data_IF_898450310345
#
_entry.id   IF_898450310345
#
_cell.length_a   1.000
_cell.length_b   1.000
_cell.length_c   1.000
_cell.angle_alpha   90.00
_cell.angle_beta   90.00
_cell.angle_gamma   90.00
#
_symmetry.space_group_name_H-M   'P 1'
#
loop_
_entity.id
_entity.type
_entity.pdbx_description
1 polymer ?
#
# COMPACT_ATOMS: atom_id res chain seq x y z
N UNK A 1 13.23 -15.36 24.26
CA UNK A 1 12.61 -15.96 23.01
C UNK A 1 12.54 -15.44 21.78
N UNK A 2 12.90 -13.58 22.01
CA UNK A 2 12.40 -12.45 21.16
C UNK A 2 13.97 -12.13 20.31
N UNK A 3 14.43 -12.79 19.77
CA UNK A 3 15.70 -12.26 18.93
C UNK A 3 15.94 -13.52 17.60
N UNK A 4 15.11 -13.12 16.60
CA UNK A 4 15.45 -13.86 15.16
C UNK A 4 13.88 -13.41 14.26
N UNK A 5 13.76 -11.94 13.86
CA UNK A 5 14.23 -11.85 12.07
C UNK A 5 14.64 -10.46 12.02
N UNK A 6 16.03 -10.07 12.40
CA UNK A 6 16.50 -8.98 12.24
C UNK A 6 17.76 -9.56 10.92
N UNK A 7 17.80 -10.28 10.45
CA UNK A 7 18.88 -10.48 9.43
C UNK A 7 18.49 -11.53 8.66
N UNK A 8 17.80 -10.97 7.69
CA UNK A 8 17.64 -11.59 5.96
C UNK A 8 17.85 -9.91 5.48
N UNK A 9 18.51 -8.85 5.98
CA UNK A 9 18.34 -7.77 5.04
C UNK A 9 20.23 -7.43 4.14
N UNK A 10 19.96 -8.52 2.78
CA UNK A 10 20.94 -8.01 2.09
C UNK A 10 19.90 -9.00 0.64
N UNK A 11 19.73 -8.79 -0.07
CA UNK A 11 19.59 -9.19 -1.63
C UNK A 11 17.94 -8.44 -2.32
N UNK A 12 17.84 -7.51 -2.99
CA UNK A 12 18.06 -7.17 -4.37
C UNK A 12 17.61 -5.74 -4.35
N UNK A 13 18.88 -4.77 -4.37
CA UNK A 13 19.16 -3.76 -5.25
C UNK A 13 19.81 -3.96 -6.57
N UNK A 14 18.24 -4.09 -7.61
CA UNK A 14 18.60 -4.19 -8.98
C UNK A 14 17.44 -3.86 -9.23
N UNK A 15 16.44 -2.88 -9.84
CA UNK A 15 15.86 -2.60 -11.27
C UNK A 15 16.65 -1.44 -12.14
N UNK A 16 17.17 -1.74 -12.83
CA UNK A 16 17.13 -0.49 -14.23
C UNK A 16 16.04 0.23 -14.94
N UNK A 17 15.95 1.06 -15.11
CA UNK A 17 15.03 1.71 -16.31
C UNK A 17 13.94 1.52 -15.75
N UNK A 18 13.92 3.24 -15.43
CA UNK A 18 12.35 4.04 -15.51
C UNK A 18 12.30 3.94 -17.04
N UNK A 19 10.99 3.52 -17.94
CA UNK A 19 11.02 3.90 -19.21
C UNK A 19 10.62 5.11 -19.12
N UNK A 20 10.95 5.92 -20.15
CA UNK A 20 10.40 7.51 -20.22
C UNK A 20 9.50 6.95 -21.65
N UNK A 21 8.36 7.30 -21.41
CA UNK A 21 7.21 7.34 -22.25
C UNK A 21 6.35 8.92 -22.56
N UNK A 22 6.79 9.64 -23.51
CA UNK A 22 6.52 10.24 -24.50
C UNK A 22 5.33 10.33 -24.80
N UNK A 23 4.47 11.47 -25.10
CA UNK A 23 2.88 11.75 -25.47
C UNK A 23 2.58 11.04 -26.45
N UNK A 24 1.28 10.51 -26.92
CA UNK A 24 0.56 10.40 -27.70
C UNK A 24 -0.46 8.98 -27.68
N UNK A 25 -1.47 9.52 -27.99
CA UNK A 25 -2.14 9.73 -28.96
C UNK A 25 -3.17 7.99 -29.41
N UNK A 26 -4.21 8.02 -29.76
CA UNK A 26 -4.88 7.31 -30.64
C UNK A 26 -5.73 5.96 -29.83
N UNK A 27 -6.63 5.65 -29.99
CA UNK A 27 -7.87 4.67 -29.65
C UNK A 27 -7.23 2.93 -30.03
N UNK A 28 -8.02 2.06 -29.58
CA UNK A 28 -8.15 1.03 -29.68
C UNK A 28 -9.16 0.25 -28.38
N UNK A 29 -9.92 -0.48 -28.79
CA UNK A 29 -10.71 -1.38 -28.39
C UNK A 29 -10.19 -2.85 -28.07
N UNK A 30 -10.25 -3.14 -26.93
CA UNK A 30 -10.38 -4.29 -27.04
C UNK A 30 -11.22 -4.57 -25.01
N UNK A 31 -11.89 -5.49 -25.73
CA UNK A 31 -12.75 -6.09 -24.49
C UNK A 31 -12.10 -7.54 -23.97
N UNK A 32 -12.06 -7.50 -22.58
CA UNK A 32 -11.85 -9.04 -22.00
C UNK A 32 -10.63 -9.11 -21.36
N UNK A 33 -10.52 -8.59 -19.98
CA UNK A 33 -9.99 -9.23 -18.68
C UNK A 33 -10.32 -8.77 -17.23
N UNK A 34 -11.27 -9.58 -17.27
CA UNK A 34 -11.89 -10.61 -15.94
C UNK A 34 -10.45 -11.71 -15.81
N UNK A 35 -10.09 -10.98 -14.85
CA UNK A 35 -9.58 -12.22 -14.05
C UNK A 35 -7.59 -12.46 -14.59
N UNK A 36 -6.53 -11.77 -13.96
CA UNK A 36 -6.10 -12.18 -12.59
C UNK A 36 -4.54 -10.87 -12.90
N UNK A 37 -4.42 -10.10 -11.66
CA UNK A 37 -3.31 -9.64 -10.93
C UNK A 37 -3.28 -8.32 -11.09
N UNK A 38 -3.90 -7.50 -9.46
CA UNK A 38 -3.52 -7.30 -8.42
C UNK A 38 -2.09 -6.27 -8.97
N UNK A 39 -2.07 -5.26 -9.69
CA UNK A 39 -1.01 -3.97 -10.15
C UNK A 39 -1.75 -3.05 -9.96
N UNK A 40 -1.79 -1.93 -9.24
CA UNK A 40 -2.26 -0.96 -9.48
C UNK A 40 -1.98 0.14 -10.53
N UNK A 41 -2.73 0.16 -11.18
CA UNK A 41 -2.38 1.17 -12.36
C UNK A 41 -1.88 2.40 -11.80
N UNK A 42 -0.77 3.33 -12.80
CA UNK A 42 -0.73 4.71 -12.18
C UNK A 42 -1.67 5.38 -11.93
N UNK A 43 -3.02 5.66 -12.72
CA UNK A 43 -4.13 6.11 -12.98
C UNK A 43 -4.94 6.05 -11.37
N UNK A 44 -4.49 5.00 -11.15
CA UNK A 44 -5.11 4.50 -9.70
C UNK A 44 -4.91 4.31 -8.57
N UNK A 45 -3.32 4.62 -9.07
CA UNK A 45 -2.54 5.52 -7.59
C UNK A 45 -2.46 6.66 -7.34
N UNK A 46 -2.71 7.71 -8.42
CA UNK A 46 -2.95 8.81 -8.16
C UNK A 46 -3.81 8.96 -7.78
N UNK A 47 -5.62 8.59 -7.90
CA UNK A 47 -6.78 8.48 -7.17
C UNK A 47 -6.78 8.47 -5.96
N UNK A 48 -6.03 6.79 -5.69
CA UNK A 48 -5.70 6.05 -4.16
C UNK A 48 -5.26 7.37 -3.67
N UNK A 49 -3.90 7.95 -4.01
CA UNK A 49 -3.43 9.31 -3.32
C UNK A 49 -4.28 10.57 -3.06
N UNK A 50 -4.80 11.02 -3.92
CA UNK A 50 -6.05 12.30 -3.82
C UNK A 50 -6.81 11.65 -2.81
N UNK A 51 -7.65 9.95 -2.68
CA UNK A 51 -8.46 10.08 -1.37
C UNK A 51 -7.87 10.31 0.11
N UNK A 52 -6.14 9.70 0.10
CA UNK A 52 -5.72 9.36 1.36
C UNK A 52 -5.37 11.21 1.88
N UNK A 53 -5.61 11.59 0.73
CA UNK A 53 -4.70 13.13 1.08
C UNK A 53 -6.17 14.24 2.13
N UNK A 54 -7.34 13.45 1.87
CA UNK A 54 -8.41 13.84 2.50
C UNK A 54 -8.78 13.11 3.96
N UNK A 55 -8.23 11.66 3.91
CA UNK A 55 -8.85 10.93 4.41
C UNK A 55 -7.18 11.33 6.09
N UNK A 56 -7.67 11.08 7.75
CA UNK A 56 -7.13 11.44 8.56
C UNK A 56 -6.04 9.98 8.90
N UNK A 57 -4.67 9.84 9.28
CA UNK A 57 -4.41 8.60 9.47
C UNK A 57 -4.89 7.52 10.65
N UNK A 58 -5.14 6.67 10.83
CA UNK A 58 -5.59 6.18 11.40
C UNK A 58 -5.04 5.41 12.63
N UNK A 59 -3.66 4.95 11.80
CA UNK A 59 -2.95 4.15 12.63
C UNK A 59 -1.35 4.57 12.67
N UNK A 60 -0.65 5.00 14.07
CA UNK A 60 0.48 5.25 14.07
C UNK A 60 1.16 4.60 14.88
N UNK A 61 3.33 4.32 13.95
CA UNK A 61 4.03 3.62 14.73
C UNK A 61 5.02 4.72 15.57
N UNK A 62 4.89 3.73 16.57
CA UNK A 62 5.35 4.19 18.18
C UNK A 62 6.29 3.58 17.92
N UNK A 63 7.00 4.13 19.41
CA UNK A 63 7.69 2.95 19.96
C UNK A 63 8.38 2.06 19.98
N UNK A 64 7.23 0.93 20.04
CA UNK A 64 6.95 -0.13 19.96
C UNK A 64 7.52 -1.18 18.22
N UNK A 65 7.47 0.13 17.78
CA UNK A 65 7.44 -0.35 16.17
C UNK A 65 6.29 -1.14 15.47
N UNK A 66 7.03 -2.27 14.74
CA UNK A 66 6.20 -2.89 13.66
C UNK A 66 5.59 -4.31 14.81
N UNK A 67 5.28 -4.15 15.84
CA UNK A 67 4.59 -5.72 16.43
C UNK A 67 3.77 -6.40 16.13
N UNK A 68 3.23 -7.03 16.39
CA UNK A 68 2.46 -8.18 15.93
C UNK A 68 0.46 -7.72 16.00
N UNK A 69 1.10 -6.97 17.43
CA UNK A 69 -0.29 -6.52 17.48
C UNK A 69 -0.82 -5.13 16.77
N UNK A 70 0.28 -4.29 16.31
CA UNK A 70 0.37 -3.42 15.03
C UNK A 70 -0.70 -3.89 13.99
N UNK A 71 0.43 -5.01 13.38
CA UNK A 71 0.04 -6.01 12.29
C UNK A 71 -1.33 -6.01 12.10
N UNK A 72 -1.71 -6.57 13.13
CA UNK A 72 -3.07 -7.14 13.77
C UNK A 72 -4.04 -5.91 13.19
N UNK A 73 -4.16 -4.94 13.88
CA UNK A 73 -4.40 -3.68 13.45
C UNK A 73 -4.94 -2.83 12.51
N UNK A 74 -3.43 -3.09 11.52
CA UNK A 74 -3.31 -3.02 10.20
C UNK A 74 -3.95 -3.80 9.26
N UNK A 75 -4.37 -4.32 9.82
CA UNK A 75 -5.09 -5.52 9.00
C UNK A 75 -6.93 -5.55 8.77
N UNK A 76 -6.78 -5.29 10.50
CA UNK A 76 -8.45 -5.02 10.52
C UNK A 76 -9.22 -3.75 9.85
N UNK A 77 -8.10 -2.61 10.08
CA UNK A 77 -8.33 -1.51 9.32
C UNK A 77 -8.36 -1.48 8.02
N UNK A 78 -7.51 -2.26 7.24
CA UNK A 78 -7.86 -2.03 5.94
C UNK A 78 -8.91 -3.11 5.41
N UNK A 79 -9.37 -4.14 6.58
CA UNK A 79 -10.66 -5.04 6.12
C UNK A 79 -12.16 -3.70 5.92
N UNK A 80 -11.56 -3.07 7.24
CA UNK A 80 -12.93 -2.42 7.11
C UNK A 80 -13.17 -0.77 6.39
N UNK A 81 -11.92 -0.58 5.53
CA UNK A 81 -11.52 0.74 5.16
C UNK A 81 -11.15 0.92 3.59
N UNK A 82 -10.32 -0.31 3.39
CA UNK A 82 -9.74 -0.45 2.37
C UNK A 82 -8.21 0.27 1.98
N UNK A 83 -8.50 1.55 2.33
CA UNK A 83 -7.31 2.31 2.58
C UNK A 83 -6.99 2.72 3.80
N UNK A 84 -5.85 2.45 3.70
CA UNK A 84 -4.99 3.15 5.33
C UNK A 84 -3.80 4.11 4.84
N UNK A 85 -4.33 4.75 6.00
CA UNK A 85 -2.94 5.96 6.13
C UNK A 85 -2.65 5.58 7.81
N UNK A 86 -1.19 5.10 7.29
CA UNK A 86 -0.22 5.29 8.33
C UNK A 86 0.94 6.25 8.65
N UNK A 87 0.71 7.14 9.57
CA UNK A 87 1.56 7.71 10.29
C UNK A 87 3.02 6.96 10.81
N UNK A 88 4.34 7.52 11.12
CA UNK A 88 5.13 7.46 11.81
C UNK A 88 5.56 8.39 12.75
N UNK A 89 5.25 8.38 14.07
CA UNK A 89 6.25 9.12 14.93
C UNK A 89 7.64 9.41 14.95
N UNK A 90 8.29 10.68 15.12
CA UNK A 90 9.66 10.43 15.40
C UNK A 90 10.26 9.95 16.08
N UNK A 91 9.76 9.49 17.11
CA UNK A 91 10.24 8.25 17.85
C UNK A 91 10.59 6.84 17.21
N UNK A 92 9.75 6.31 16.40
CA UNK A 92 9.97 5.51 15.61
C UNK A 92 11.00 5.22 15.03
N UNK A 93 11.91 3.98 15.09
CA UNK A 93 13.71 3.71 14.63
C UNK A 93 13.27 3.32 13.43
N UNK A 94 12.19 2.74 12.88
CA UNK A 94 11.95 2.37 11.69
C UNK A 94 12.00 3.76 10.43
N UNK A 95 12.05 3.44 9.20
CA UNK A 95 11.67 4.40 8.13
C UNK A 95 10.79 3.84 7.45
N UNK A 96 9.66 4.32 6.89
CA UNK A 96 8.62 4.29 5.95
C UNK A 96 8.52 3.67 5.12
N UNK A 97 9.77 3.16 4.52
CA UNK A 97 9.99 1.92 3.13
C UNK A 97 9.64 0.70 3.93
N UNK A 98 10.48 0.62 4.88
CA UNK A 98 10.80 -0.48 6.27
C UNK A 98 9.63 -1.03 6.33
N UNK A 99 8.76 -0.17 7.08
CA UNK A 99 7.42 -0.41 7.23
C UNK A 99 6.63 -0.66 6.39
N UNK A 100 6.42 -0.10 4.91
CA UNK A 100 5.94 -0.92 3.63
C UNK A 100 6.54 -2.09 3.65
N UNK A 101 7.42 -2.21 3.33
CA UNK A 101 8.09 -3.81 3.07
C UNK A 101 7.90 -4.64 3.87
N UNK A 102 7.65 -4.34 5.36
CA UNK A 102 7.06 -5.47 6.32
C UNK A 102 5.79 -5.49 6.14
N UNK A 103 4.84 -4.56 6.04
CA UNK A 103 3.36 -5.12 6.02
C UNK A 103 3.17 -5.57 4.31
N UNK A 104 3.93 -5.31 3.54
CA UNK A 104 3.65 -6.35 2.23
C UNK A 104 4.14 -7.57 2.57
N UNK A 105 4.95 -8.04 3.39
CA UNK A 105 5.04 -9.26 3.75
C UNK A 105 4.49 -9.47 4.72
N UNK A 106 3.54 -9.09 5.54
CA UNK A 106 3.13 -9.52 6.33
C UNK A 106 1.64 -9.47 6.25
N UNK A 107 1.31 -8.87 5.16
CA UNK A 107 -0.43 -9.00 4.34
C UNK A 107 -0.32 -8.79 3.43
N UNK A 108 -0.65 -10.53 2.81
CA UNK A 108 -1.03 -10.73 1.23
C UNK A 108 -2.15 -9.86 0.64
N UNK A 109 -1.58 -9.33 -0.73
CA UNK A 109 -2.51 -8.33 -1.24
C UNK A 109 -2.40 -6.93 -0.95
N UNK A 110 -1.33 -6.95 -0.14
CA UNK A 110 -1.39 -5.08 0.62
C UNK A 110 -0.59 -4.54 -0.60
N UNK A 111 -1.19 -3.76 -1.30
CA UNK A 111 -0.52 -2.41 -2.26
C UNK A 111 0.12 -1.40 -1.34
N UNK A 112 0.97 -0.79 -2.09
CA UNK A 112 1.87 0.47 -1.49
C UNK A 112 1.19 1.56 -2.48
N UNK A 113 -0.07 2.41 -2.32
CA UNK A 113 0.18 3.43 -3.16
C UNK A 113 0.74 4.59 -3.44
N UNK A 114 1.82 4.92 -2.03
CA UNK A 114 2.71 5.97 -1.79
C UNK A 114 3.10 6.12 -0.43
N UNK A 115 4.64 6.59 -0.35
CA UNK A 115 4.97 7.04 0.66
C UNK A 115 5.35 8.58 0.38
N UNK A 116 4.43 9.56 1.43
CA UNK A 116 4.34 10.49 1.68
C UNK A 116 5.29 11.61 2.99
N UNK A 117 6.81 11.70 2.98
CA UNK A 117 7.71 11.72 4.61
C UNK A 117 7.95 10.78 5.16
N UNK A 118 6.79 10.77 6.26
CA UNK A 118 6.70 9.91 7.55
C UNK A 118 5.37 9.67 7.69
N UNK A 119 4.63 9.47 6.33
CA UNK A 119 3.53 8.47 6.18
C UNK A 119 3.37 7.97 5.07
N UNK A 120 2.99 6.47 5.31
CA UNK A 120 2.83 5.54 4.31
C UNK A 120 1.38 5.21 4.12
N UNK A 121 0.98 5.15 2.26
CA UNK A 121 -1.00 5.14 2.24
C UNK A 121 -0.49 3.64 1.49
N UNK A 122 -1.56 2.97 1.85
CA UNK A 122 -1.26 1.28 1.71
C UNK A 122 -3.03 1.06 1.42
N UNK A 123 -3.14 -0.21 0.39
CA UNK A 123 -4.62 -0.47 -0.13
C UNK A 123 -4.87 -1.87 -0.23
N UNK A 124 -5.76 -2.24 0.14
CA UNK A 124 -5.98 -3.76 -0.13
C UNK A 124 -7.52 -3.58 -0.62
N UNK A 125 -8.06 -4.47 -1.17
CA UNK A 125 -9.25 -4.84 -1.64
C UNK A 125 -9.93 -5.42 -0.73
N UNK A 126 -11.04 -5.00 0.23
CA UNK A 126 -11.83 -5.93 0.95
C UNK A 126 -12.43 -7.24 0.25
N UNK A 127 -11.98 -8.29 1.29
CA UNK A 127 -12.76 -9.18 0.89
C UNK A 127 -14.41 -9.65 1.55
N UNK A 128 -14.38 -8.61 2.05
CA UNK A 128 -16.91 -9.02 2.41
C UNK A 128 -16.89 -7.43 1.28
N UNK A 129 -17.88 -7.77 0.57
CA UNK A 129 -18.57 -6.83 -0.74
C UNK A 129 -19.31 -5.57 0.30
N UNK A 130 -19.72 -5.60 1.26
CA UNK A 130 -19.94 -4.22 1.89
C UNK A 130 -18.86 -3.24 2.34
N UNK A 131 -17.75 -3.73 2.70
CA UNK A 131 -16.93 -2.48 2.78
C UNK A 131 -16.14 -1.86 1.26
N UNK A 132 -16.57 -2.63 0.36
CA UNK A 132 -16.03 -2.51 -0.77
C UNK A 132 -16.37 -1.30 -2.01
N UNK A 133 -16.09 -0.54 -1.28
CA UNK A 133 -16.78 1.20 -2.16
C UNK A 133 -15.38 1.65 -2.38
N UNK A 134 -14.07 2.08 -1.84
CA UNK A 134 -12.96 2.28 -2.68
C UNK A 134 -12.81 1.09 -3.72
N UNK A 135 -12.51 -0.01 -3.66
CA UNK A 135 -12.55 -0.81 -4.91
C UNK A 135 -13.63 -1.01 -6.12
N UNK A 136 -14.64 0.08 -5.82
CA UNK A 136 -15.23 0.00 -6.99
C UNK A 136 -14.98 1.29 -7.98
N UNK A 137 -14.62 2.55 -7.07
CA UNK A 137 -14.36 3.56 -7.36
C UNK A 137 -12.90 3.29 -8.33
N UNK A 138 -12.19 2.31 -7.82
CA UNK A 138 -10.47 2.28 -8.16
C UNK A 138 -10.36 1.89 -9.38
N UNK A 139 -11.40 0.35 -9.40
CA UNK A 139 -11.70 -0.22 -11.02
C UNK A 139 -12.49 0.31 -12.04
N UNK A 140 -13.27 1.70 -11.81
CA UNK A 140 -14.30 2.13 -12.60
C UNK A 140 -13.62 3.52 -13.17
N UNK A 141 -12.24 3.32 -12.68
CA UNK A 141 -10.94 4.46 -13.21
C UNK A 141 -9.57 3.97 -14.30
#
# INVERSE_FOLDING_TARGET
MFYYVKHLFKRAAANPQRPKSCTGGGKAAQLNQRSVKNMLTGKQKRYLRSLAMTTKPLIQVGKNGLGDAFVAGVKDAIETRELVKISLLPTADDTPQEVADTLQAAIAGLEVAQIIGRTVIVYKQAEKSEHRRISLEVNAR
#
